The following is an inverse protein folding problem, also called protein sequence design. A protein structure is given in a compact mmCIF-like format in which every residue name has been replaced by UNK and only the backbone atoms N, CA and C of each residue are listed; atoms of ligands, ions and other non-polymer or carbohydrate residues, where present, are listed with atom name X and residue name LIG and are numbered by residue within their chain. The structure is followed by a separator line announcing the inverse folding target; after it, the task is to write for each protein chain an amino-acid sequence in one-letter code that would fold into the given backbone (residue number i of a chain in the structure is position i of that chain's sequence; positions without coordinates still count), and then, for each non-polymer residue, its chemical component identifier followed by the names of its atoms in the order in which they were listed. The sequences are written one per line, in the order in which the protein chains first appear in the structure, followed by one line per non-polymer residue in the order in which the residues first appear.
data_IF_490729456051
#
_entry.id   IF_490729456051
#
_cell.length_a   1.000
_cell.length_b   1.000
_cell.length_c   1.000
_cell.angle_alpha   90.00
_cell.angle_beta   90.00
_cell.angle_gamma   90.00
#
_symmetry.space_group_name_H-M   'P 1'
#
loop_
_entity.id
_entity.type
_entity.pdbx_description
1 polymer ?
#
# COMPACT_ATOMS: atom_id res chain seq x y z
N UNK A 1 17.59 -6.68 17.79
CA UNK A 1 18.36 -5.02 18.03
C UNK A 1 19.00 -4.59 16.97
N UNK A 2 19.24 -4.98 15.88
CA UNK A 2 19.99 -4.28 14.47
C UNK A 2 18.57 -3.60 13.70
N UNK A 3 17.32 -3.86 13.45
CA UNK A 3 16.30 -2.67 13.19
C UNK A 3 16.37 -1.61 13.51
N UNK A 4 16.25 -1.96 15.35
CA UNK A 4 15.82 -0.29 16.13
C UNK A 4 17.72 0.51 16.28
N UNK A 5 18.41 -0.27 15.29
CA UNK A 5 19.87 0.31 15.50
C UNK A 5 19.96 0.88 14.38
N UNK A 6 19.48 0.60 13.15
CA UNK A 6 19.38 1.06 11.79
C UNK A 6 18.26 2.00 12.01
N UNK A 7 17.50 2.25 12.27
CA UNK A 7 16.07 3.08 12.51
C UNK A 7 16.56 4.29 13.40
N UNK A 8 17.10 4.13 14.38
CA UNK A 8 17.95 5.06 14.95
C UNK A 8 19.06 6.12 14.60
N UNK A 9 19.84 5.52 13.95
CA UNK A 9 20.45 6.37 13.00
C UNK A 9 19.89 6.50 11.71
N UNK A 10 18.88 6.08 11.21
CA UNK A 10 18.52 6.94 9.79
C UNK A 10 17.62 7.73 10.51
N UNK A 11 16.95 7.62 11.05
CA UNK A 11 16.23 8.74 11.70
C UNK A 11 17.24 10.05 12.28
N UNK A 12 18.54 9.91 12.84
CA UNK A 12 19.17 10.95 13.00
C UNK A 12 20.15 11.89 11.72
N UNK A 13 20.10 10.97 10.82
CA UNK A 13 20.36 11.81 9.29
C UNK A 13 19.34 12.37 8.54
N UNK A 14 18.13 11.54 8.75
CA UNK A 14 16.68 12.89 8.46
C UNK A 14 16.44 13.76 8.96
N UNK A 15 17.01 13.60 10.21
CA UNK A 15 16.26 15.11 11.11
C UNK A 15 17.81 15.96 10.63
N UNK A 16 18.98 15.61 10.70
CA UNK A 16 20.16 16.17 10.40
C UNK A 16 20.09 17.06 8.74
N UNK A 17 19.18 16.11 8.11
CA UNK A 17 18.78 16.98 6.64
C UNK A 17 17.34 18.19 6.84
N UNK A 18 17.19 18.46 8.37
CA UNK A 18 15.60 18.81 8.53
C UNK A 18 14.26 18.02 7.89
N UNK A 19 14.20 17.18 7.69
CA UNK A 19 13.72 16.10 7.14
C UNK A 19 12.26 15.27 8.06
N UNK A 20 11.48 15.24 7.99
CA UNK A 20 10.13 15.01 8.93
C UNK A 20 10.16 13.24 8.12
N UNK A 21 10.70 12.55 6.81
CA UNK A 21 10.66 11.65 6.12
C UNK A 21 11.94 11.22 6.15
N UNK A 22 12.25 9.88 6.21
CA UNK A 22 12.80 9.11 5.51
C UNK A 22 13.21 8.58 3.60
N UNK A 23 14.39 9.46 3.64
CA UNK A 23 14.85 8.52 2.45
C UNK A 23 15.55 7.48 2.85
N UNK A 24 15.32 6.66 1.19
CA UNK A 24 16.55 5.60 1.09
C UNK A 24 17.93 5.76 1.40
N UNK A 25 18.49 6.75 1.50
CA UNK A 25 19.75 7.27 1.76
C UNK A 25 20.30 7.05 3.25
N UNK A 26 18.97 7.54 4.01
CA UNK A 26 19.25 7.69 5.32
C UNK A 26 19.79 6.00 5.93
N UNK A 27 19.28 5.21 5.20
CA UNK A 27 18.83 3.80 5.93
C UNK A 27 20.32 3.40 5.11
N UNK A 28 20.84 3.77 4.19
CA UNK A 28 22.06 3.33 3.70
C UNK A 28 23.53 3.79 4.38
N UNK A 29 23.45 5.28 4.64
CA UNK A 29 24.20 5.53 5.64
C UNK A 29 24.11 4.99 6.97
N UNK A 30 23.18 4.68 7.56
CA UNK A 30 22.83 3.88 8.57
C UNK A 30 23.50 2.35 9.01
N UNK A 31 23.15 2.27 7.55
CA UNK A 31 23.87 1.04 6.99
C UNK A 31 25.49 1.10 6.91
N UNK A 32 26.28 1.94 6.67
CA UNK A 32 27.22 2.17 6.43
C UNK A 32 28.22 2.18 8.04
N UNK A 33 27.36 3.13 8.72
CA UNK A 33 27.93 3.44 10.07
C UNK A 33 27.68 1.67 11.46
N UNK A 34 26.72 0.85 10.84
CA UNK A 34 26.85 -0.28 11.45
C UNK A 34 27.64 -1.10 11.16
N UNK A 35 28.66 -0.50 9.99
CA UNK A 35 29.43 -1.89 9.30
C UNK A 35 28.56 -2.56 8.28
N UNK A 36 27.45 -2.82 8.02
CA UNK A 36 26.87 -4.03 7.34
C UNK A 36 26.60 -3.46 6.01
N UNK A 37 27.88 -2.86 5.53
CA UNK A 37 28.30 -2.42 3.72
C UNK A 37 27.46 -3.90 2.60
N UNK A 38 27.65 -5.14 3.02
CA UNK A 38 27.44 -6.17 2.10
C UNK A 38 25.87 -6.40 2.02
N UNK A 39 24.85 -5.63 2.80
CA UNK A 39 23.58 -5.42 2.79
C UNK A 39 23.14 -4.61 1.87
N UNK A 40 24.13 -3.25 1.65
CA UNK A 40 23.58 -1.97 0.86
C UNK A 40 23.96 -2.48 -0.88
N UNK A 41 24.43 -3.64 -1.49
CA UNK A 41 24.61 -3.66 -2.58
C UNK A 41 22.90 -4.83 -2.82
N UNK A 42 22.38 -5.93 -2.48
CA UNK A 42 21.45 -6.53 -2.69
C UNK A 42 20.08 -5.65 -2.37
N UNK A 43 20.18 -4.59 -1.29
CA UNK A 43 19.15 -3.58 -0.65
C UNK A 43 18.70 -2.81 -1.58
N UNK A 44 20.27 -2.02 -2.57
CA UNK A 44 19.70 -1.11 -3.71
C UNK A 44 18.92 -1.77 -4.92
N UNK A 45 19.58 -3.40 -5.35
CA UNK A 45 18.83 -4.58 -6.37
C UNK A 45 17.52 -4.91 -6.37
N UNK A 46 17.04 -4.92 -4.95
CA UNK A 46 15.78 -5.23 -4.64
C UNK A 46 14.66 -3.93 -4.41
N UNK A 47 15.34 -3.05 -4.60
CA UNK A 47 14.70 -1.68 -4.71
C UNK A 47 14.58 -0.91 -5.91
N UNK A 48 15.20 -1.28 -6.71
CA UNK A 48 15.09 -1.21 -8.31
C UNK A 48 14.10 -1.63 -8.89
N UNK A 49 14.11 -3.21 -8.40
CA UNK A 49 12.71 -4.26 -8.92
C UNK A 49 11.58 -3.64 -8.60
N UNK A 50 11.85 -3.31 -7.46
CA UNK A 50 10.65 -2.82 -6.72
C UNK A 50 9.63 -1.68 -7.29
N UNK A 51 11.05 -0.58 -7.49
CA UNK A 51 10.41 0.50 -8.21
C UNK A 51 9.63 0.11 -9.86
N UNK A 52 10.60 -0.67 -10.72
CA UNK A 52 10.20 -1.27 -11.64
C UNK A 52 8.88 -2.41 -11.85
N UNK A 53 8.73 -3.00 -10.35
CA UNK A 53 7.01 -3.80 -10.41
C UNK A 53 6.16 -2.33 -10.26
N UNK A 54 6.52 -1.21 -9.48
CA UNK A 54 5.58 0.17 -9.41
C UNK A 54 4.98 0.56 -10.58
N UNK A 55 5.98 0.85 -11.38
CA UNK A 55 5.92 1.29 -12.76
C UNK A 55 4.93 0.64 -13.58
N UNK A 56 5.17 -0.68 -13.59
CA UNK A 56 4.69 -1.85 -14.42
C UNK A 56 2.70 -1.58 -13.93
N UNK A 57 2.70 -1.82 -12.59
CA UNK A 57 1.67 -1.94 -12.06
C UNK A 57 0.52 -0.96 -12.20
N UNK A 58 1.26 0.76 -12.47
CA UNK A 58 0.94 1.58 -12.76
C UNK A 58 0.38 1.85 -14.02
N UNK A 59 0.94 1.25 -15.11
CA UNK A 59 0.77 1.34 -16.83
C UNK A 59 -0.54 0.57 -16.81
N UNK A 60 -0.47 -0.85 -16.60
CA UNK A 60 -1.40 -1.95 -16.70
C UNK A 60 -3.05 -1.50 -16.27
N UNK A 61 -3.34 -0.61 -15.33
CA UNK A 61 -4.22 0.42 -14.80
C UNK A 61 -4.49 1.23 -15.38
N UNK A 62 -4.05 1.83 -16.44
CA UNK A 62 -4.37 2.87 -17.76
C UNK A 62 -5.14 1.82 -18.67
N UNK A 63 -3.83 1.08 -19.06
CA UNK A 63 -4.38 -0.13 -20.33
C UNK A 63 -5.99 -0.82 -20.17
N UNK A 64 -5.99 -0.56 -19.28
CA UNK A 64 -7.92 -1.55 -18.38
C UNK A 64 -8.83 -0.58 -18.74
N UNK A 65 -8.43 1.21 -18.62
CA UNK A 65 -9.51 1.45 -18.58
C UNK A 65 -9.54 2.19 -20.11
N UNK A 66 -9.06 1.97 -20.99
CA UNK A 66 -9.19 2.43 -22.31
C UNK A 66 -9.93 1.50 -23.56
N UNK A 67 -10.17 0.05 -22.98
CA UNK A 67 -10.27 -0.84 -23.79
C UNK A 67 -11.94 -1.19 -23.34
N UNK A 68 -12.29 0.19 -22.33
CA UNK A 68 -13.73 -0.47 -21.67
C UNK A 68 -14.78 0.87 -22.71
N UNK A 69 -14.11 1.59 -23.32
CA UNK A 69 -15.15 2.33 -23.87
C UNK A 69 -15.56 2.26 -25.07
N UNK A 70 -14.67 1.82 -26.11
CA UNK A 70 -15.14 0.91 -27.12
C UNK A 70 -15.78 -0.37 -27.35
N UNK A 71 -16.77 -0.57 -26.52
CA UNK A 71 -17.73 -1.77 -26.32
C UNK A 71 -19.04 -1.45 -25.76
N UNK A 72 -19.62 0.05 -25.86
CA UNK A 72 -21.36 0.45 -25.58
C UNK A 72 -21.57 0.86 -26.03
N UNK A 73 -22.00 0.47 -27.36
CA UNK A 73 -23.18 0.79 -28.72
C UNK A 73 -23.44 -0.75 -29.09
N UNK A 74 -24.61 -1.16 -28.98
CA UNK A 74 -25.55 -1.96 -29.78
C UNK A 74 -25.86 -3.32 -28.78
N UNK A 75 -27.09 -3.30 -28.04
CA UNK A 75 -28.06 -4.75 -27.75
C UNK A 75 -28.06 -4.58 -26.29
N UNK A 76 -28.79 -4.27 -25.55
CA UNK A 76 -30.57 -4.71 -25.04
C UNK A 76 -30.31 -5.70 -24.37
N UNK A 77 -31.45 -5.25 -23.60
CA UNK A 77 -32.75 -6.47 -23.07
C UNK A 77 -32.32 -6.72 -21.38
N UNK A 78 -32.69 -6.66 -20.24
CA UNK A 78 -32.05 -7.46 -19.11
C UNK A 78 -32.51 -7.00 -17.64
N UNK A 79 -33.72 -6.22 -17.96
CA UNK A 79 -34.31 -6.10 -16.40
C UNK A 79 -34.48 -6.38 -15.12
N UNK A 80 -33.49 -6.31 -14.14
CA UNK A 80 -34.43 -6.24 -12.72
C UNK A 80 -33.74 -5.15 -11.86
N UNK A 81 -34.33 -4.01 -11.48
CA UNK A 81 -33.69 -3.43 -10.51
C UNK A 81 -34.44 -4.29 -9.06
N UNK A 82 -33.78 -4.14 -7.99
CA UNK A 82 -34.15 -4.41 -6.16
C UNK A 82 -33.49 -3.12 -5.92
N UNK A 83 -34.37 -2.86 -5.29
CA UNK A 83 -34.43 -1.80 -4.36
C UNK A 83 -33.64 -2.41 -2.98
N UNK A 84 -33.39 -1.40 -1.71
CA UNK A 84 -32.50 -2.34 -1.05
C UNK A 84 -33.76 -2.47 0.45
N UNK A 85 -33.73 -3.79 0.98
CA UNK A 85 -34.77 -4.19 1.95
C UNK A 85 -34.01 -4.16 3.12
N UNK A 86 -34.50 -2.86 4.25
CA UNK A 86 -34.16 -3.20 5.54
C UNK A 86 -35.04 -3.95 6.28
N UNK A 87 -34.58 -4.36 7.38
CA UNK A 87 -35.79 -5.36 8.65
C UNK A 87 -35.59 -6.82 8.32
N UNK A 88 -35.06 -7.36 9.15
CA UNK A 88 -35.89 -8.59 10.10
C UNK A 88 -34.72 -9.48 10.38
N UNK A 89 -34.55 -10.15 11.83
CA UNK A 89 -35.42 -10.00 12.81
C UNK A 89 -34.24 -10.72 14.10
N UNK A 90 -34.30 -10.17 15.16
CA UNK A 90 -34.90 -11.54 16.43
C UNK A 90 -35.38 -10.67 17.58
N UNK A 91 -36.52 -10.71 17.45
CA UNK A 91 -37.21 -10.57 19.13
C UNK A 91 -36.65 -11.32 20.62
N UNK A 92 -36.49 -11.16 21.10
CA UNK A 92 -37.08 -11.47 22.92
C UNK A 92 -37.22 -12.63 23.06
N UNK A 93 -37.01 -13.33 24.44
CA UNK A 93 -37.69 -12.66 25.72
C UNK A 93 -37.22 -12.44 26.95
N UNK A 94 -38.21 -11.84 27.70
CA UNK A 94 -37.99 -11.21 28.51
C UNK A 94 -37.58 -11.80 30.33
N UNK A 95 -38.07 -11.56 31.02
CA UNK A 95 -37.59 -11.19 32.80
C UNK A 95 -36.31 -10.29 33.09
N UNK A 96 -36.37 -9.30 33.97
CA UNK A 96 -37.39 -8.72 34.72
C UNK A 96 -36.19 -8.95 36.21
N UNK A 97 -36.59 -8.27 37.21
CA UNK A 97 -34.67 -7.51 38.18
C UNK A 97 -34.81 -6.11 37.93
N UNK A 98 -34.89 -4.91 38.57
CA UNK A 98 -35.87 -4.87 39.99
C UNK A 98 -35.35 -3.54 40.20
#
# INVERSE_FOLDING_TARGET
VFILNVTSYANDYALTKKRKALSPEDIYQALQVIECDDIVAPLADELEAWKSNKTQRSEERKRKADKKAVAKTTGEDGSFTIAPSEEMRLRTPESDFG
#
